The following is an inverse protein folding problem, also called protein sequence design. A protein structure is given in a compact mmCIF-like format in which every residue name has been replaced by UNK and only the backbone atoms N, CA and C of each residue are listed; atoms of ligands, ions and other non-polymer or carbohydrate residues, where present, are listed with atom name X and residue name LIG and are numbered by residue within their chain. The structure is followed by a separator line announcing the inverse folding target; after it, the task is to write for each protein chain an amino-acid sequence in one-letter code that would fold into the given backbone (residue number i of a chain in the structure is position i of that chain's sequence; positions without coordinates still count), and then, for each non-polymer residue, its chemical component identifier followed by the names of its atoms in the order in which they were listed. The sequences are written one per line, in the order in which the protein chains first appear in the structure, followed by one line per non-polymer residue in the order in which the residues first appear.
data_IF_757438818952
#
_entry.id   IF_757438818952
#
_cell.length_a   1.000
_cell.length_b   1.000
_cell.length_c   1.000
_cell.angle_alpha   90.00
_cell.angle_beta   90.00
_cell.angle_gamma   90.00
#
_symmetry.space_group_name_H-M   'P 1'
#
loop_
_entity.id
_entity.type
_entity.pdbx_description
1 polymer ?
#
# COMPACT_ATOMS: atom_id res chain seq x y z
N UNK A 1 14.68 10.34 -24.75
CA UNK A 1 15.23 9.62 -23.38
C UNK A 1 14.55 11.46 -22.88
N UNK A 2 13.48 11.25 -22.33
CA UNK A 2 12.55 12.22 -21.15
C UNK A 2 13.81 12.54 -20.25
N UNK A 3 14.45 13.48 -19.66
CA UNK A 3 15.30 13.73 -18.50
C UNK A 3 14.60 12.82 -17.43
N UNK A 4 13.53 12.66 -17.18
CA UNK A 4 12.52 12.28 -16.16
C UNK A 4 12.21 11.01 -16.19
N UNK A 5 12.75 9.97 -17.13
CA UNK A 5 11.97 8.56 -16.64
C UNK A 5 13.11 7.90 -16.21
N UNK A 6 12.85 6.25 -15.06
CA UNK A 6 13.28 6.27 -14.24
C UNK A 6 12.67 4.58 -14.12
N UNK A 7 13.71 3.42 -13.50
CA UNK A 7 13.65 2.05 -13.72
C UNK A 7 13.56 1.98 -11.85
N UNK A 8 12.57 1.36 -11.26
CA UNK A 8 12.46 0.81 -10.03
C UNK A 8 12.34 -0.43 -10.56
N UNK A 9 13.45 -1.43 -9.72
CA UNK A 9 13.25 -2.61 -9.65
C UNK A 9 12.90 -3.59 -11.18
N UNK A 10 13.48 -3.03 -12.15
CA UNK A 10 13.07 -3.35 -13.37
C UNK A 10 11.69 -2.61 -13.74
N UNK A 11 10.64 -2.11 -13.28
CA UNK A 11 9.61 -1.14 -13.60
C UNK A 11 9.72 0.24 -14.04
N UNK A 12 9.47 0.21 -15.46
CA UNK A 12 10.07 1.39 -16.34
C UNK A 12 8.79 2.34 -16.18
N UNK A 13 9.28 3.73 -15.73
CA UNK A 13 8.08 4.94 -15.48
C UNK A 13 8.58 6.30 -16.15
N UNK A 14 7.68 6.97 -17.04
CA UNK A 14 7.59 7.99 -17.46
C UNK A 14 8.71 9.45 -17.13
N UNK A 15 8.28 9.18 -15.76
CA UNK A 15 8.28 10.05 -14.90
C UNK A 15 8.89 9.50 -13.61
N UNK A 16 9.40 9.65 -12.29
CA UNK A 16 9.28 9.61 -10.96
C UNK A 16 8.04 9.76 -10.47
N UNK A 17 6.76 10.15 -10.69
CA UNK A 17 5.82 10.51 -10.05
C UNK A 17 4.91 9.37 -10.02
N UNK A 18 4.38 8.84 -8.30
CA UNK A 18 3.53 8.18 -8.83
C UNK A 18 2.30 8.14 -7.56
N UNK A 19 1.04 7.54 -7.76
CA UNK A 19 -0.18 7.53 -7.16
C UNK A 19 -0.08 6.97 -6.16
N UNK A 20 0.04 7.43 -4.59
CA UNK A 20 0.29 6.38 -3.62
C UNK A 20 -1.32 5.73 -3.18
N UNK A 21 -1.08 4.60 -2.52
CA UNK A 21 -2.12 3.93 -2.18
C UNK A 21 -2.90 4.60 -1.29
N UNK A 22 -4.15 4.72 -1.22
CA UNK A 22 -4.86 6.03 -0.25
C UNK A 22 -6.73 6.02 -0.84
N UNK A 23 -6.77 7.67 -0.80
CA UNK A 23 -8.29 7.74 -1.22
C UNK A 23 -8.59 7.57 -3.49
N UNK A 24 -7.62 8.42 -3.95
CA UNK A 24 -8.02 8.45 -5.04
C UNK A 24 -7.83 6.77 -6.17
N UNK A 25 -7.61 6.16 -5.48
CA UNK A 25 -7.41 4.65 -6.21
C UNK A 25 -8.27 3.39 -5.52
N UNK A 26 -9.42 4.06 -5.53
CA UNK A 26 -10.54 3.24 -4.87
C UNK A 26 -11.14 2.56 -6.07
N UNK A 27 -11.18 3.74 -7.34
CA UNK A 27 -11.86 2.96 -8.71
C UNK A 27 -10.28 2.85 -9.67
N UNK A 28 -10.74 2.06 -10.80
CA UNK A 28 -10.06 2.04 -11.57
C UNK A 28 -9.97 3.06 -12.50
N UNK A 29 -11.49 3.80 -12.79
CA UNK A 29 -11.30 5.17 -13.47
C UNK A 29 -10.38 6.49 -12.46
N UNK A 30 -10.35 6.37 -11.95
CA UNK A 30 -10.04 7.39 -11.01
C UNK A 30 -8.10 7.17 -11.25
N UNK A 31 -7.81 5.89 -11.02
CA UNK A 31 -6.35 5.80 -11.24
C UNK A 31 -5.71 6.36 -12.81
N UNK A 32 -6.86 5.58 -13.87
CA UNK A 32 -6.66 6.15 -15.16
C UNK A 32 -6.95 7.61 -15.41
N UNK A 33 -7.59 8.51 -14.66
CA UNK A 33 -7.83 9.72 -14.55
C UNK A 33 -6.18 10.29 -13.87
N UNK A 34 -5.63 9.66 -13.32
CA UNK A 34 -4.11 9.93 -12.74
C UNK A 34 -3.28 9.91 -13.90
N UNK A 35 -3.35 8.70 -13.84
CA UNK A 35 -2.17 8.25 -15.62
C UNK A 35 -2.20 9.17 -16.36
N UNK A 36 -3.42 9.68 -16.70
CA UNK A 36 -3.61 10.99 -18.01
C UNK A 36 -3.26 11.69 -17.62
N UNK A 37 -3.41 12.29 -16.21
CA UNK A 37 -3.07 13.72 -16.10
C UNK A 37 -1.19 13.97 -15.45
N UNK A 38 -0.57 13.05 -16.04
CA UNK A 38 0.46 12.43 -16.06
C UNK A 38 1.72 11.53 -14.83
N UNK A 39 1.11 11.24 -14.35
CA UNK A 39 1.66 10.67 -12.98
C UNK A 39 2.35 9.13 -13.91
N UNK A 40 4.09 9.11 -13.37
CA UNK A 40 4.47 7.59 -14.03
C UNK A 40 3.95 6.58 -13.64
N UNK A 41 3.23 6.02 -12.54
CA UNK A 41 2.35 5.17 -12.42
C UNK A 41 1.72 4.79 -11.12
N UNK A 42 0.81 4.42 -10.95
CA UNK A 42 -0.24 4.44 -9.90
C UNK A 42 -0.06 3.14 -8.89
N UNK A 43 -0.30 2.95 -7.40
CA UNK A 43 -0.69 1.94 -6.83
C UNK A 43 -1.88 1.71 -6.50
N UNK A 44 -2.22 0.88 -6.18
CA UNK A 44 -4.26 0.72 -6.34
C UNK A 44 -4.73 0.68 -4.21
N UNK A 45 -5.72 0.81 -4.34
CA UNK A 45 -6.01 0.73 -2.93
C UNK A 45 -5.84 -0.32 -2.25
N UNK A 46 -5.10 -0.15 -0.85
CA UNK A 46 -4.79 -1.30 0.01
C UNK A 46 -5.98 -2.63 -0.41
N UNK A 47 -5.93 -3.45 -0.27
CA UNK A 47 -6.93 -4.38 -0.47
C UNK A 47 -6.48 -5.82 0.57
N UNK A 48 -7.75 -6.24 1.03
CA UNK A 48 -7.28 -7.65 1.66
C UNK A 48 -8.17 -8.96 1.18
N UNK A 49 -7.64 -9.89 1.87
CA UNK A 49 -9.07 -10.98 1.55
C UNK A 49 -10.14 -10.82 1.42
N UNK A 50 -11.04 -9.90 2.56
CA UNK A 50 -12.92 -9.88 2.87
C UNK A 50 -12.37 -8.52 3.45
N UNK A 51 -13.67 -7.82 2.40
CA UNK A 51 -14.25 -6.79 2.40
C UNK A 51 -14.54 -6.12 3.50
N UNK A 52 -14.11 -4.83 3.77
CA UNK A 52 -14.25 -3.85 5.24
C UNK A 52 -14.53 -3.05 4.78
N UNK A 53 -16.08 -2.47 5.36
CA UNK A 53 -17.06 -0.68 5.14
C UNK A 53 -15.73 0.20 5.75
N UNK A 54 -14.80 -0.03 7.05
CA UNK A 54 -13.73 1.03 7.35
C UNK A 54 -14.68 1.73 8.49
N UNK A 55 -14.36 3.23 9.12
CA UNK A 55 -14.72 3.78 9.78
C UNK A 55 -16.06 4.82 9.18
N UNK A 56 -17.30 5.08 9.75
CA UNK A 56 -18.25 6.12 9.23
C UNK A 56 -17.16 7.10 9.62
N UNK A 57 -18.11 7.52 8.46
CA UNK A 57 -17.90 9.41 8.31
C UNK A 57 -17.95 10.63 9.50
N UNK A 58 -17.69 11.70 9.84
CA UNK A 58 -16.27 11.87 8.78
C UNK A 58 -15.08 10.96 9.43
N UNK A 59 -14.36 10.48 8.42
CA UNK A 59 -13.07 10.08 8.69
C UNK A 59 -12.05 11.15 7.97
N UNK A 60 -12.22 11.75 7.52
CA UNK A 60 -11.18 12.27 7.41
C UNK A 60 -11.48 14.12 7.95
N UNK A 61 -10.22 14.89 8.67
CA UNK A 61 -10.83 16.21 9.20
C UNK A 61 -9.58 17.28 8.71
N UNK A 62 -9.44 18.44 8.07
CA UNK A 62 -8.47 19.35 7.83
C UNK A 62 -8.23 20.08 9.29
N UNK A 63 -6.85 20.48 8.98
CA UNK A 63 -6.14 20.94 9.99
C UNK A 63 -5.67 22.06 9.50
N UNK A 64 -4.76 23.42 10.25
CA UNK A 64 -3.91 24.42 9.78
C UNK A 64 -3.08 23.71 9.05
N UNK A 65 -2.56 22.76 9.45
CA UNK A 65 -1.00 22.79 9.05
C UNK A 65 -1.08 21.10 8.35
N UNK A 66 -2.48 20.71 8.04
CA UNK A 66 -2.69 19.52 6.85
C UNK A 66 -3.66 18.73 7.23
N UNK A 67 -3.82 17.72 7.02
CA UNK A 67 -4.80 16.27 7.27
C UNK A 67 -5.10 15.65 8.45
N UNK A 68 -6.31 15.01 9.10
CA UNK A 68 -6.00 13.86 10.01
C UNK A 68 -7.02 12.94 9.21
N UNK A 69 -6.49 11.23 9.50
CA UNK A 69 -7.46 10.97 8.97
C UNK A 69 -7.73 9.54 9.92
N UNK A 70 -8.94 8.63 9.72
CA UNK A 70 -9.30 7.25 10.70
C UNK A 70 -10.21 6.46 9.48
N UNK A 71 -9.65 6.10 8.37
CA UNK A 71 -10.23 5.82 6.86
C UNK A 71 -10.69 4.40 8.23
N UNK A 72 -9.78 3.84 8.27
CA UNK A 72 -10.09 1.92 8.38
C UNK A 72 -10.10 0.88 7.43
N UNK A 73 -9.10 1.48 6.56
CA UNK A 73 -8.99 0.48 5.65
C UNK A 73 -9.98 0.04 4.60
N UNK A 74 -11.32 0.87 4.36
CA UNK A 74 -12.21 0.23 3.35
C UNK A 74 -11.99 -0.06 1.96
N UNK A 75 -12.34 -1.28 2.01
CA UNK A 75 -12.26 -1.73 0.59
C UNK A 75 -12.91 -3.54 0.10
N UNK A 76 -13.30 -3.74 -1.02
CA UNK A 76 -14.15 -4.44 -1.23
C UNK A 76 -13.75 -5.98 -1.14
N UNK A 77 -12.93 -5.89 -0.88
CA UNK A 77 -12.22 -7.69 -0.80
C UNK A 77 -11.37 -7.88 -2.05
N UNK A 78 -10.30 -8.48 -2.22
CA UNK A 78 -9.65 -8.78 -3.01
C UNK A 78 -10.30 -9.15 -4.80
N UNK A 79 -11.24 -9.83 -4.86
CA UNK A 79 -11.73 -10.77 -5.82
C UNK A 79 -12.54 -9.77 -6.40
N UNK A 80 -13.32 -8.72 -5.61
CA UNK A 80 -14.68 -8.14 -6.52
C UNK A 80 -13.44 -6.95 -7.08
N UNK A 81 -12.11 -6.43 -6.44
CA UNK A 81 -11.30 -5.46 -6.28
C UNK A 81 -10.55 -5.68 -7.75
N UNK A 82 -10.10 -6.96 -8.03
CA UNK A 82 -9.58 -6.86 -9.67
C UNK A 82 -9.70 -6.75 -10.93
N UNK A 83 -11.55 -6.69 -10.97
CA UNK A 83 -12.03 -5.74 -11.70
C UNK A 83 -11.65 -3.74 -11.93
N UNK A 84 -11.69 -3.49 -10.79
CA UNK A 84 -10.64 -1.97 -11.02
C UNK A 84 -9.07 -2.45 -11.30
N UNK A 85 -8.51 -3.05 -10.80
CA UNK A 85 -7.14 -2.84 -11.45
C UNK A 85 -7.27 -3.52 -12.84
N UNK A 86 -8.19 -4.48 -13.80
CA UNK A 86 -7.90 -4.58 -14.44
C UNK A 86 -8.65 -2.92 -15.53
N UNK A 87 -9.22 -2.23 -15.02
CA UNK A 87 -9.41 -0.71 -15.38
C UNK A 87 -8.19 -0.02 -15.44
N UNK A 88 -8.07 -0.10 -14.22
CA UNK A 88 -6.87 1.22 -14.08
C UNK A 88 -5.28 0.79 -14.96
N UNK A 89 -5.21 -0.57 -15.55
CA UNK A 89 -4.34 -1.24 -16.52
C UNK A 89 -4.85 -0.48 -17.86
N UNK A 90 -5.83 0.34 -18.19
CA UNK A 90 -5.98 1.19 -19.64
C UNK A 90 -5.19 2.73 -19.25
N UNK A 91 -4.92 2.88 -18.17
CA UNK A 91 -4.18 3.91 -18.32
C UNK A 91 -3.10 4.21 -18.75
N UNK A 92 -2.20 2.90 -19.22
CA UNK A 92 -1.12 3.08 -20.03
C UNK A 92 0.22 3.27 -19.12
N UNK A 93 0.31 3.13 -17.39
CA UNK A 93 1.27 3.27 -17.27
C UNK A 93 1.43 1.98 -15.94
N UNK A 94 2.28 1.56 -15.48
CA UNK A 94 2.53 1.03 -14.59
C UNK A 94 1.54 0.67 -13.30
N UNK A 95 0.63 -0.13 -13.01
CA UNK A 95 0.11 -0.57 -11.64
C UNK A 95 0.43 -1.66 -10.97
N UNK A 96 0.83 -0.92 -9.89
CA UNK A 96 1.46 -1.59 -8.46
C UNK A 96 0.40 -1.76 -7.20
N UNK A 97 0.26 -2.76 -7.49
CA UNK A 97 -1.18 -3.59 -6.27
C UNK A 97 -0.74 -4.10 -4.85
N UNK A 98 -1.29 -2.73 -3.99
CA UNK A 98 -1.64 -2.62 -2.85
C UNK A 98 -2.05 -3.30 -1.78
N UNK A 99 -2.08 -4.40 -1.15
CA UNK A 99 -2.25 -5.55 -0.33
C UNK A 99 -1.99 -5.69 1.33
N UNK A 100 -2.83 -6.09 1.69
CA UNK A 100 -2.74 -6.67 3.07
C UNK A 100 -3.38 -7.78 3.62
N UNK A 101 -3.15 -7.98 5.14
CA UNK A 101 -3.94 -9.25 5.85
C UNK A 101 -3.37 -8.65 7.21
N UNK A 102 -4.05 -10.15 8.07
CA UNK A 102 -3.65 -10.03 8.94
C UNK A 102 -2.93 -11.34 9.19
N UNK A 103 -2.25 -11.95 8.62
CA UNK A 103 -1.37 -13.01 8.65
C UNK A 103 -0.18 -13.15 7.25
N UNK A 104 1.28 -13.50 7.58
CA UNK A 104 1.71 -13.95 6.31
C UNK A 104 1.34 -14.66 5.50
N UNK A 105 0.30 -15.34 5.73
CA UNK A 105 -0.14 -16.56 4.94
C UNK A 105 -1.30 -16.13 3.86
N UNK A 106 -2.21 -15.06 4.81
CA UNK A 106 -3.39 -14.25 4.07
C UNK A 106 -2.61 -13.03 3.46
N UNK A 107 -1.51 -12.40 3.76
CA UNK A 107 -0.96 -11.30 2.69
C UNK A 107 -0.18 -12.33 1.46
N UNK A 108 0.04 -13.42 1.58
CA UNK A 108 0.67 -14.51 0.76
C UNK A 108 -0.57 -14.55 -0.43
N UNK A 109 -1.51 -15.00 -0.08
CA UNK A 109 -2.53 -15.36 -0.65
C UNK A 109 -3.24 -13.63 -1.58
N UNK A 110 -3.79 -13.05 -0.79
CA UNK A 110 -3.65 -11.69 -1.44
C UNK A 110 -3.02 -11.19 -2.39
N UNK A 111 -1.46 -11.00 -2.27
CA UNK A 111 -0.63 -11.21 -3.18
C UNK A 111 -0.51 -11.90 -4.75
N UNK A 112 -0.58 -12.81 -4.22
CA UNK A 112 -0.58 -14.10 -5.31
C UNK A 112 -1.66 -13.46 -6.57
N UNK A 113 -3.01 -13.35 -5.40
CA UNK A 113 -4.56 -12.91 -6.88
C UNK A 113 -3.90 -11.61 -7.31
N UNK A 114 -3.56 -10.41 -6.80
CA UNK A 114 -3.21 -9.23 -7.05
C UNK A 114 -1.83 -9.42 -8.19
N UNK A 115 -0.97 -10.00 -7.75
CA UNK A 115 0.01 -10.23 -9.15
C UNK A 115 -0.72 -11.06 -10.63
N UNK A 116 -1.36 -11.99 -9.87
CA UNK A 116 -2.27 -13.15 -11.07
C UNK A 116 -3.03 -11.74 -11.74
N UNK A 117 -3.49 -11.03 -11.22
CA UNK A 117 -4.24 -9.97 -12.57
C UNK A 117 -2.89 -8.82 -13.03
N UNK A 118 -2.09 -9.22 -13.24
CA UNK A 118 -0.51 -8.64 -14.08
C UNK A 118 -0.57 -7.29 -13.78
N UNK A 119 -0.29 -6.93 -12.40
CA UNK A 119 0.42 -6.01 -11.85
C UNK A 119 1.79 -5.93 -11.83
N UNK A 120 2.15 -4.83 -11.76
CA UNK A 120 3.71 -4.54 -12.55
C UNK A 120 4.44 -5.05 -11.23
N UNK A 121 3.81 -4.65 -10.23
CA UNK A 121 4.58 -4.99 -8.67
C UNK A 121 3.82 -5.12 -7.08
N UNK A 122 3.94 -6.00 -6.29
CA UNK A 122 2.58 -6.00 -5.00
C UNK A 122 3.68 -4.81 -4.48
N UNK A 123 2.71 -4.00 -3.64
CA UNK A 123 3.24 -2.92 -2.21
C UNK A 123 2.03 -3.92 -1.00
N UNK A 124 3.55 -3.88 -0.24
CA UNK A 124 3.21 -4.94 0.78
C UNK A 124 2.54 -3.56 2.38
N UNK A 125 1.38 -3.34 2.71
CA UNK A 125 0.98 -2.14 3.09
C UNK A 125 1.19 -2.93 4.78
N UNK A 126 2.36 -2.92 5.36
CA UNK A 126 2.86 -3.59 6.36
C UNK A 126 2.41 -2.92 8.20
N UNK A 127 1.89 -1.65 7.66
CA UNK A 127 1.28 -0.80 8.35
C UNK A 127 -0.19 -1.21 8.94
N UNK A 128 -0.91 -2.04 9.06
CA UNK A 128 -2.18 -2.85 9.74
C UNK A 128 -2.25 -3.24 10.94
N UNK A 129 -3.29 -2.43 11.69
CA UNK A 129 -3.14 -2.07 13.21
C UNK A 129 -4.40 -3.32 13.43
N UNK A 130 -4.51 -4.64 12.38
CA UNK A 130 -5.05 -5.83 12.97
C UNK A 130 -4.21 -7.36 12.79
N UNK A 131 -3.39 -6.98 13.78
CA UNK A 131 -3.00 -8.94 14.04
C UNK A 131 -3.92 -9.26 15.11
N UNK A 132 -4.80 -10.12 14.86
CA UNK A 132 -5.52 -10.84 16.10
C UNK A 132 -5.00 -11.18 17.16
N UNK A 133 -5.20 -11.07 17.78
CA UNK A 133 -4.42 -11.44 19.59
C UNK A 133 -3.28 -10.35 20.17
N UNK A 134 -2.52 -9.65 19.37
CA UNK A 134 -1.35 -8.69 19.72
C UNK A 134 -1.24 -7.65 19.83
N UNK A 135 -2.33 -6.84 19.72
CA UNK A 135 -2.92 -5.41 19.82
C UNK A 135 -1.49 -4.69 19.23
N UNK A 136 -0.61 -4.88 18.42
CA UNK A 136 0.44 -4.46 17.85
C UNK A 136 -0.11 -4.56 15.90
N UNK A 137 0.75 -3.37 15.20
CA UNK A 137 0.82 -3.11 13.85
C UNK A 137 1.66 -4.37 13.16
N UNK A 138 0.94 -5.30 12.35
CA UNK A 138 1.76 -6.20 11.66
C UNK A 138 3.02 -6.04 11.24
N UNK A 139 3.82 -5.11 11.01
CA UNK A 139 5.15 -4.47 10.42
C UNK A 139 5.56 -3.45 11.35
N UNK A 140 5.30 -3.93 12.68
CA UNK A 140 5.69 -3.45 14.35
C UNK A 140 7.49 -3.62 14.25
N UNK A 141 7.03 -4.83 14.01
CA UNK A 141 8.40 -5.52 14.51
C UNK A 141 9.59 -5.99 13.50
N UNK A 142 10.94 -6.26 13.35
CA UNK A 142 12.03 -6.62 12.03
C UNK A 142 11.87 -7.66 12.04
N UNK A 143 11.45 -8.69 12.80
CA UNK A 143 11.14 -10.10 12.91
C UNK A 143 9.63 -10.80 11.89
N UNK A 144 8.62 -9.93 12.15
CA UNK A 144 7.57 -10.12 11.44
C UNK A 144 7.93 -9.21 10.46
N UNK A 145 8.62 -8.31 10.13
CA UNK A 145 8.66 -7.58 8.75
C UNK A 145 9.25 -8.74 7.81
N UNK A 146 10.38 -9.05 8.44
CA UNK A 146 11.14 -10.12 7.27
C UNK A 146 10.40 -11.51 7.09
N UNK A 147 9.73 -12.16 8.12
CA UNK A 147 9.13 -13.47 7.39
C UNK A 147 7.80 -13.03 6.26
N UNK A 148 7.39 -11.85 6.71
CA UNK A 148 5.99 -11.41 5.66
C UNK A 148 6.74 -11.42 4.13
N UNK A 149 7.88 -10.77 4.29
CA UNK A 149 8.15 -10.09 3.19
C UNK A 149 8.79 -11.79 2.30
N UNK A 150 9.60 -12.52 3.04
CA UNK A 150 9.91 -13.99 2.42
C UNK A 150 8.90 -14.60 1.98
N UNK A 151 7.41 -14.73 2.82
CA UNK A 151 6.52 -15.40 2.53
C UNK A 151 5.76 -14.85 1.35
N UNK A 152 5.62 -13.83 0.87
CA UNK A 152 5.26 -12.92 -0.07
C UNK A 152 6.38 -13.15 -1.44
N UNK A 153 7.39 -13.25 -0.91
CA UNK A 153 8.04 -13.36 -2.38
C UNK A 153 8.08 -14.74 -3.13
N UNK A 154 8.36 -15.78 -1.69
CA UNK A 154 7.99 -16.63 -2.11
C UNK A 154 6.89 -17.34 -3.47
N UNK A 155 5.65 -16.67 -2.87
CA UNK A 155 4.55 -17.01 -3.41
C UNK A 155 3.91 -15.76 -4.93
N UNK A 156 4.90 -15.15 -5.49
CA UNK A 156 4.87 -13.85 -6.55
C UNK A 156 6.53 -13.81 -7.04
N UNK A 157 6.32 -13.79 -8.36
CA UNK A 157 7.57 -13.19 -9.46
C UNK A 157 7.54 -12.06 -9.59
N UNK A 158 6.70 -11.05 -9.07
CA UNK A 158 6.72 -9.62 -9.77
C UNK A 158 7.71 -9.11 -8.64
N UNK A 159 8.45 -8.31 -8.62
CA UNK A 159 8.83 -7.39 -7.70
C UNK A 159 8.19 -6.63 -6.49
N UNK A 160 8.50 -6.66 -5.25
CA UNK A 160 7.57 -6.43 -3.87
C UNK A 160 8.44 -5.49 -3.41
N UNK A 161 7.28 -4.60 -2.84
CA UNK A 161 7.88 -3.40 -2.17
C UNK A 161 7.48 -3.46 -0.57
N UNK A 162 7.96 -3.13 0.18
CA UNK A 162 7.60 -3.08 1.96
C UNK A 162 6.96 -1.64 1.91
N UNK A 163 6.04 -1.56 2.51
CA UNK A 163 5.86 -0.16 3.12
C UNK A 163 5.26 -0.03 4.50
N UNK A 164 6.41 0.58 5.04
CA UNK A 164 6.66 0.84 6.38
C UNK A 164 5.96 1.96 7.46
N UNK A 165 5.63 1.69 8.11
CA UNK A 165 5.11 2.66 9.37
C UNK A 165 5.72 3.44 9.93
N UNK A 166 6.13 4.77 9.83
CA UNK A 166 6.81 5.61 10.63
C UNK A 166 6.13 5.28 12.39
N UNK A 167 5.72 4.72 12.59
CA UNK A 167 5.41 4.42 14.44
C UNK A 167 6.01 3.68 15.01
N UNK A 168 7.50 3.66 14.38
CA UNK A 168 8.69 2.71 15.12
C UNK A 168 9.67 3.69 15.60
N UNK A 169 10.47 3.26 16.71
CA UNK A 169 12.23 3.43 17.43
C UNK A 169 13.04 3.45 16.15
N UNK A 170 12.52 2.85 15.39
CA UNK A 170 13.66 2.44 13.94
C UNK A 170 13.36 1.91 12.84
N UNK A 171 12.76 3.23 12.19
CA UNK A 171 12.77 2.74 10.67
C UNK A 171 13.56 1.78 9.82
N UNK A 172 14.57 2.16 10.27
CA UNK A 172 15.85 1.59 9.26
C UNK A 172 16.18 -0.27 9.94
N UNK A 173 15.42 -0.36 10.96
CA UNK A 173 15.49 -1.94 11.12
C UNK A 173 14.27 -2.53 10.34
N UNK A 174 13.30 -2.16 10.74
CA UNK A 174 12.41 -2.78 9.30
C UNK A 174 12.67 -2.70 7.95
N UNK A 175 13.73 -1.27 7.39
CA UNK A 175 14.07 -1.38 6.30
C UNK A 175 15.18 -2.87 5.83
N UNK A 176 16.06 -2.96 6.74
CA UNK A 176 16.57 -3.72 6.67
C UNK A 176 15.83 -5.32 6.54
N UNK A 177 15.33 -5.60 7.47
CA UNK A 177 14.31 -6.55 7.77
C UNK A 177 13.64 -7.09 6.69
N UNK A 178 12.82 -6.04 5.73
CA UNK A 178 12.47 -6.10 4.71
C UNK A 178 13.41 -6.79 3.37
N UNK A 179 14.58 -6.07 3.60
CA UNK A 179 15.77 -6.46 2.67
C UNK A 179 15.88 -7.52 2.33
N UNK A 180 16.51 -8.27 3.86
CA UNK A 180 16.36 -9.33 4.22
C UNK A 180 15.11 -10.42 3.76
N UNK A 181 14.37 -9.97 4.04
CA UNK A 181 13.03 -11.39 3.49
C UNK A 181 12.70 -10.77 2.40
N UNK A 182 13.80 -10.33 1.16
CA UNK A 182 13.97 -10.61 0.24
C UNK A 182 13.15 -9.15 -0.84
N UNK A 183 12.56 -8.05 0.21
CA UNK A 183 11.74 -7.01 -0.95
C UNK A 183 12.68 -6.18 -1.77
N UNK A 184 12.05 -6.04 -3.27
CA UNK A 184 13.27 -5.44 -3.84
C UNK A 184 12.99 -4.02 -3.84
N UNK A 185 11.98 -3.27 -2.79
CA UNK A 185 12.02 -2.09 -2.75
C UNK A 185 11.55 -1.25 -1.37
N UNK A 186 11.89 -0.47 -1.32
CA UNK A 186 11.00 0.29 0.33
C UNK A 186 9.97 1.56 -0.35
N UNK A 187 9.12 1.61 0.09
CA UNK A 187 7.85 2.39 0.66
C UNK A 187 8.23 3.55 1.75
N UNK A 188 8.90 4.46 1.72
CA UNK A 188 8.43 5.53 3.24
C UNK A 188 7.54 6.29 2.72
N UNK A 189 6.63 6.70 3.34
CA UNK A 189 6.15 5.99 4.34
C UNK A 189 4.73 5.58 4.70
N UNK A 190 3.95 5.37 5.83
CA UNK A 190 2.93 4.87 5.71
C UNK A 190 2.25 6.49 6.75
N UNK A 191 0.72 6.28 7.00
CA UNK A 191 0.49 7.36 7.86
C UNK A 191 1.13 7.56 9.60
N UNK A 192 1.35 8.76 10.07
CA UNK A 192 1.94 8.81 11.51
C UNK A 192 1.36 9.24 11.97
N UNK A 193 0.94 8.60 13.22
CA UNK A 193 -0.22 8.53 14.28
C UNK A 193 0.06 10.20 14.73
N UNK A 194 -1.50 10.45 14.97
CA UNK A 194 -1.86 12.45 15.40
C UNK A 194 -2.53 12.16 15.67
N UNK A 195 -2.92 13.45 16.73
CA UNK A 195 -4.25 13.44 17.57
C UNK A 195 -4.55 15.30 17.42
N UNK A 196 -5.87 15.90 17.25
CA UNK A 196 -5.68 16.75 17.53
C UNK A 196 -7.01 17.49 18.58
N UNK A 197 -6.64 18.12 19.22
CA UNK A 197 -7.55 18.61 20.39
C UNK A 197 -8.04 20.19 20.17
N UNK A 198 -9.50 19.91 20.51
CA UNK A 198 -10.10 21.35 19.94
C UNK A 198 -10.79 21.86 21.64
N UNK A 199 -9.85 22.33 22.06
CA UNK A 199 -9.93 23.20 23.44
C UNK A 199 -11.66 23.62 23.62
N UNK A 200 -12.41 24.17 22.56
CA UNK A 200 -13.53 25.05 22.76
C UNK A 200 -14.69 23.69 22.74
N UNK A 201 -14.06 22.12 22.22
CA UNK A 201 -15.26 21.36 22.43
C UNK A 201 -15.17 20.43 23.69
N UNK A 202 -13.94 20.49 24.03
CA UNK A 202 -13.41 19.63 25.09
C UNK A 202 -12.93 18.19 25.22
#
# INVERSE_FOLDING_TARGET
MTELEVDIAGIRMRNPTMLASGILNETGLSMVAVARAGAGAVVTKSVGLEPREGHPNPCVVELECGLINAMGLPNPGIDAYLEEVAVAQEGGVPVIGSVFGGSEEEIAEVARRMASAGVAAVELNLSCPHAEGLGAEIGSTPDMVERICRAVKASVEVPIFAKLTPNTSSIASLASAAEEGGADGIVAINTLRAMAICPELG
#
